data_IF_368270221475
#
_entry.id   IF_368270221475
#
_cell.length_a   1.000
_cell.length_b   1.000
_cell.length_c   1.000
_cell.angle_alpha   90.00
_cell.angle_beta   90.00
_cell.angle_gamma   90.00
#
_symmetry.space_group_name_H-M   'P 1'
#
loop_
_entity.id
_entity.type
_entity.pdbx_description
1 polymer ?
#
# COMPACT_ATOMS: atom_id res chain seq x y z
N UNK A 1 16.86 -32.21 -12.95
CA UNK A 1 16.08 -31.34 -13.02
C UNK A 1 16.01 -30.02 -13.66
N UNK A 2 16.25 -29.64 -14.63
CA UNK A 2 15.83 -28.05 -14.47
C UNK A 2 14.68 -27.82 -13.99
N UNK A 3 14.37 -26.91 -13.31
CA UNK A 3 12.98 -26.20 -13.65
C UNK A 3 12.55 -25.51 -14.98
N UNK A 4 11.62 -25.88 -15.58
CA UNK A 4 10.88 -25.59 -16.51
C UNK A 4 10.53 -24.09 -16.77
N UNK A 5 11.29 -23.18 -17.47
CA UNK A 5 11.05 -21.79 -17.04
C UNK A 5 9.99 -21.11 -18.07
N UNK A 6 9.49 -22.17 -18.85
CA UNK A 6 8.60 -22.24 -19.94
C UNK A 6 7.18 -20.80 -19.57
N UNK A 7 6.74 -20.94 -18.61
CA UNK A 7 5.49 -20.70 -17.61
C UNK A 7 6.31 -19.70 -16.90
N UNK A 8 6.24 -18.19 -17.07
CA UNK A 8 5.94 -17.04 -16.07
C UNK A 8 4.75 -16.55 -16.10
N UNK A 9 3.86 -17.73 -15.63
CA UNK A 9 2.60 -17.52 -14.77
C UNK A 9 2.60 -16.79 -13.34
N UNK A 10 1.83 -15.87 -13.55
CA UNK A 10 1.77 -15.03 -12.33
C UNK A 10 0.54 -15.91 -11.44
N UNK A 11 1.03 -16.30 -10.08
CA UNK A 11 0.51 -17.04 -9.27
C UNK A 11 -0.99 -16.44 -8.82
N UNK A 12 -2.04 -16.22 -9.25
CA UNK A 12 -3.21 -15.09 -9.16
C UNK A 12 -3.49 -15.41 -7.72
N UNK A 13 -3.45 -16.27 -6.92
CA UNK A 13 -3.90 -16.89 -5.90
C UNK A 13 -2.59 -16.41 -4.81
N UNK A 14 -1.95 -16.61 -5.20
CA UNK A 14 -0.93 -16.31 -4.05
C UNK A 14 -0.40 -14.44 -3.88
N UNK A 15 -0.58 -13.75 -5.51
CA UNK A 15 -0.71 -12.34 -5.39
C UNK A 15 -1.85 -12.36 -4.86
N UNK A 16 -3.17 -12.61 -4.63
CA UNK A 16 -4.23 -12.29 -4.42
C UNK A 16 -4.03 -12.34 -2.62
N UNK A 17 -3.58 -13.39 -2.01
CA UNK A 17 -2.88 -13.66 -0.64
C UNK A 17 -2.12 -12.36 -0.46
N UNK A 18 -1.32 -11.80 -1.23
CA UNK A 18 -0.36 -11.09 -0.38
C UNK A 18 -0.83 -9.93 -0.34
N UNK A 19 -1.78 -9.26 -1.70
CA UNK A 19 -2.42 -7.47 -1.87
C UNK A 19 -3.00 -8.22 -0.77
N UNK A 20 -4.40 -8.90 -0.33
CA UNK A 20 -4.99 -8.94 1.09
C UNK A 20 -3.98 -8.61 2.40
N UNK A 21 -3.34 -8.64 2.70
CA UNK A 21 -2.02 -8.94 4.08
C UNK A 21 -1.64 -7.66 3.68
N UNK A 22 -1.15 -7.09 2.59
CA UNK A 22 -0.90 -5.70 2.54
C UNK A 22 -1.84 -4.53 2.51
N UNK A 23 -2.78 -4.71 2.03
CA UNK A 23 -4.42 -4.30 2.49
C UNK A 23 -4.64 -3.72 3.89
N UNK A 24 -4.82 -4.93 4.78
CA UNK A 24 -4.63 -5.17 6.28
C UNK A 24 -3.84 -3.98 7.04
N UNK A 25 -1.74 -4.47 6.72
CA UNK A 25 -1.13 -4.22 6.86
C UNK A 25 -1.39 -2.78 7.09
N UNK A 26 -0.92 -1.76 5.66
CA UNK A 26 -1.15 -0.40 5.48
C UNK A 26 -2.83 0.20 6.04
N UNK A 27 -3.85 -0.62 6.11
CA UNK A 27 -4.92 0.70 6.90
C UNK A 27 -4.55 0.12 8.49
N UNK A 28 -4.31 -0.43 9.26
CA UNK A 28 -4.11 -0.36 10.64
C UNK A 28 -2.70 0.42 10.49
N UNK A 29 -1.82 0.22 9.59
CA UNK A 29 -0.61 1.52 10.18
C UNK A 29 -1.25 2.61 9.70
N UNK A 30 -2.10 3.04 8.61
CA UNK A 30 -3.08 4.48 8.35
C UNK A 30 -4.07 4.91 9.26
N UNK A 31 -4.49 4.01 10.38
CA UNK A 31 -4.80 4.27 11.19
C UNK A 31 -4.07 4.88 12.10
N UNK A 32 -2.90 3.76 12.52
CA UNK A 32 -2.55 4.47 14.09
C UNK A 32 -1.59 5.82 13.54
N UNK A 33 -1.25 6.22 12.10
CA UNK A 33 -0.78 7.00 11.74
C UNK A 33 -1.79 8.53 11.86
N UNK A 34 -3.08 8.08 11.70
CA UNK A 34 -4.08 9.04 12.30
C UNK A 34 -4.24 9.10 13.51
N UNK A 35 -4.70 8.43 14.44
CA UNK A 35 -4.99 8.88 15.57
C UNK A 35 -3.57 9.41 16.77
N UNK A 36 -2.09 9.11 15.70
CA UNK A 36 -1.24 9.80 16.39
C UNK A 36 -0.76 11.10 16.02
N UNK A 37 -1.74 11.48 15.81
CA UNK A 37 -1.54 13.06 15.33
C UNK A 37 -0.98 14.05 16.62
N UNK A 38 0.12 14.92 16.08
CA UNK A 38 0.57 15.26 16.90
C UNK A 38 0.06 17.14 17.92
N UNK A 39 -0.55 17.07 19.18
CA UNK A 39 -1.29 17.77 19.62
C UNK A 39 -0.64 18.43 20.61
N UNK A 40 0.37 18.57 20.81
CA UNK A 40 1.33 19.42 21.87
C UNK A 40 1.40 21.14 20.95
N UNK A 41 1.10 21.99 21.73
CA UNK A 41 1.63 23.34 21.75
C UNK A 41 2.66 24.11 22.13
N UNK A 42 3.28 25.01 21.60
CA UNK A 42 4.86 25.31 22.27
C UNK A 42 4.59 25.89 23.44
N UNK A 43 3.37 26.50 23.81
CA UNK A 43 3.29 26.72 25.72
C UNK A 43 3.78 25.97 26.58
N UNK A 44 3.20 24.58 26.33
CA UNK A 44 3.83 23.25 27.17
C UNK A 44 4.72 23.25 27.42
N UNK A 45 5.61 24.02 26.82
CA UNK A 45 7.55 23.60 27.05
C UNK A 45 7.80 24.41 28.10
N UNK A 46 6.98 25.25 28.81
CA UNK A 46 7.70 26.16 29.96
C UNK A 46 8.20 27.48 28.55
N UNK A 47 8.05 28.31 30.10
CA UNK A 47 9.13 29.79 30.12
C UNK A 47 10.16 29.91 29.47
N UNK A 48 10.44 30.87 28.48
CA UNK A 48 11.74 30.78 27.63
C UNK A 48 12.05 30.04 26.54
N UNK A 49 11.72 29.54 26.21
CA UNK A 49 11.91 27.97 25.06
C UNK A 49 10.75 28.48 23.99
N UNK A 50 9.96 29.53 23.73
CA UNK A 50 9.41 30.04 22.93
C UNK A 50 8.88 29.35 21.47
N UNK A 51 10.29 29.82 21.32
CA UNK A 51 10.68 29.79 19.51
C UNK A 51 10.92 28.21 18.92
N UNK A 52 12.00 27.41 19.61
CA UNK A 52 12.81 26.16 20.27
C UNK A 52 11.23 25.83 19.92
N UNK A 53 10.91 25.52 20.74
CA UNK A 53 9.43 24.52 21.15
C UNK A 53 8.24 24.93 20.09
N UNK A 54 8.13 26.19 19.10
CA UNK A 54 7.52 26.47 17.84
C UNK A 54 7.91 25.78 16.98
N UNK A 55 9.46 25.90 17.18
CA UNK A 55 10.14 25.44 15.73
C UNK A 55 10.05 23.63 15.57
N UNK A 56 9.77 23.00 17.21
CA UNK A 56 9.85 21.52 16.83
C UNK A 56 8.35 21.15 17.22
N UNK A 57 7.63 21.79 17.40
CA UNK A 57 5.96 21.56 17.18
C UNK A 57 5.78 21.44 15.96
N UNK A 58 6.48 22.31 14.98
CA UNK A 58 6.12 22.90 13.69
C UNK A 58 6.80 21.48 12.93
N UNK A 59 7.90 20.74 13.21
CA UNK A 59 8.95 19.54 12.26
C UNK A 59 8.04 18.46 13.24
N UNK A 60 7.08 18.42 14.10
CA UNK A 60 6.37 17.38 14.30
C UNK A 60 5.48 16.81 13.69
N UNK A 61 4.43 18.40 13.48
CA UNK A 61 3.07 18.70 12.55
C UNK A 61 3.62 17.81 10.84
N UNK A 62 5.07 18.69 10.20
CA UNK A 62 5.35 18.15 8.80
C UNK A 62 5.68 16.78 8.92
N UNK A 63 6.65 16.29 10.19
CA UNK A 63 6.90 14.65 9.78
C UNK A 63 5.44 14.12 9.88
N UNK A 64 4.48 14.31 10.89
CA UNK A 64 3.26 13.80 10.46
C UNK A 64 2.76 13.90 9.24
N UNK A 65 2.45 14.76 8.81
CA UNK A 65 2.15 15.26 7.33
C UNK A 65 2.38 14.14 6.61
N UNK A 66 4.05 14.51 6.20
CA UNK A 66 4.67 13.54 5.25
C UNK A 66 4.73 11.95 5.76
N UNK A 67 4.33 11.40 6.93
CA UNK A 67 3.99 10.27 7.06
C UNK A 67 2.54 9.88 6.86
N UNK A 68 1.75 10.40 6.84
CA UNK A 68 0.28 10.49 6.13
C UNK A 68 0.26 10.25 4.62
N UNK A 69 0.92 11.41 3.77
CA UNK A 69 1.18 11.63 2.47
C UNK A 69 2.05 10.01 1.90
N UNK A 70 3.04 9.91 2.46
CA UNK A 70 3.32 8.38 2.60
C UNK A 70 2.93 6.89 2.62
N UNK A 71 1.89 7.01 3.39
CA UNK A 71 0.96 5.94 3.67
C UNK A 71 -0.41 6.01 2.05
N UNK A 72 -0.47 7.20 2.59
CA UNK A 72 -1.59 7.42 1.30
C UNK A 72 -1.16 6.95 -0.05
N UNK A 73 0.05 6.51 -0.34
CA UNK A 73 0.75 6.46 -1.09
C UNK A 73 0.91 5.03 -1.60
N UNK A 74 1.07 4.66 -0.27
CA UNK A 74 1.31 3.10 -0.44
C UNK A 74 -0.02 2.57 -0.80
N UNK A 75 -1.00 2.86 -0.19
CA UNK A 75 -2.86 2.37 0.07
C UNK A 75 -2.65 2.43 -1.97
N UNK A 76 -3.06 3.87 -2.71
CA UNK A 76 -2.65 3.90 -3.82
C UNK A 76 -2.18 3.13 -4.45
N UNK A 77 -0.85 2.21 -4.48
CA UNK A 77 -0.07 1.37 -5.11
C UNK A 77 -0.66 0.16 -4.96
N UNK A 78 -1.54 0.15 -3.50
CA UNK A 78 -1.79 -1.67 -3.54
C UNK A 78 -3.04 -1.17 -4.84
N UNK A 79 -4.12 -0.31 -4.71
CA UNK A 79 -5.12 -0.27 -5.49
C UNK A 79 -4.44 -0.32 -6.98
N UNK A 80 -3.41 0.00 -7.26
CA UNK A 80 -3.35 0.04 -8.74
C UNK A 80 -2.65 -1.62 -9.07
N UNK A 81 -2.20 -2.28 -8.20
CA UNK A 81 -1.77 -3.47 -8.04
C UNK A 81 -2.58 -4.27 -8.34
N UNK A 82 -3.67 -4.07 -7.47
CA UNK A 82 -5.05 -4.94 -7.46
C UNK A 82 -5.88 -4.70 -8.88
N UNK A 83 -5.96 -3.46 -9.15
CA UNK A 83 -6.69 -3.54 -11.01
C UNK A 83 -5.40 -4.00 -11.68
N UNK A 84 -4.39 -4.19 -11.82
CA UNK A 84 -3.41 -5.53 -12.53
C UNK A 84 -3.63 -6.54 -12.13
N UNK A 85 -3.44 -7.12 -11.19
CA UNK A 85 -4.12 -8.60 -10.61
C UNK A 85 -5.22 -8.86 -11.46
N UNK A 86 -6.24 -8.01 -11.42
CA UNK A 86 -7.53 -8.15 -11.90
C UNK A 86 -7.20 -8.43 -13.75
N UNK A 87 -6.68 -7.30 -14.43
CA UNK A 87 -6.68 -7.32 -15.68
C UNK A 87 -5.66 -8.87 -15.98
N UNK A 88 -4.59 -9.17 -15.39
CA UNK A 88 -4.23 -10.42 -15.66
C UNK A 88 -4.71 -11.67 -15.50
N UNK A 89 -5.91 -12.01 -14.39
CA UNK A 89 -6.61 -12.65 -14.19
C UNK A 89 -7.81 -12.84 -15.19
N UNK A 90 -8.37 -11.77 -15.50
CA UNK A 90 -9.41 -11.91 -16.72
C UNK A 90 -8.73 -12.50 -18.27
N UNK A 91 -7.57 -11.67 -18.48
CA UNK A 91 -6.71 -12.43 -19.42
C UNK A 91 -6.56 -13.93 -19.47
N UNK A 92 -6.03 -14.52 -18.76
CA UNK A 92 -5.42 -15.92 -18.03
C UNK A 92 -7.18 -16.57 -18.18
N UNK A 93 -8.11 -16.40 -17.78
CA UNK A 93 -9.45 -17.02 -17.63
C UNK A 93 -9.76 -16.69 -19.41
N UNK A 94 -9.59 -15.71 -20.09
CA UNK A 94 -10.18 -15.67 -21.52
C UNK A 94 -9.20 -16.48 -22.59
N UNK A 95 -7.89 -16.40 -22.19
CA UNK A 95 -6.58 -17.32 -22.67
C UNK A 95 -7.44 -18.67 -22.68
N UNK A 96 -7.61 -19.45 -21.35
CA UNK A 96 -8.68 -20.95 -20.98
C UNK A 96 -9.74 -21.03 -21.97
N UNK A 97 -10.56 -20.11 -21.98
CA UNK A 97 -11.60 -20.13 -22.36
C UNK A 97 -11.71 -20.39 -23.81
N UNK A 98 -10.78 -19.69 -24.93
CA UNK A 98 -10.23 -19.40 -25.97
C UNK A 98 -9.47 -21.20 -26.48
N UNK A 99 -8.24 -21.51 -25.59
CA UNK A 99 -7.80 -22.83 -25.41
C UNK A 99 -9.36 -23.90 -25.70
N UNK A 100 -9.90 -24.29 -24.67
CA UNK A 100 -11.11 -24.41 -24.17
C UNK A 100 -11.86 -25.26 -25.41
N UNK A 101 -12.22 -23.86 -25.95
CA UNK A 101 -12.94 -24.34 -27.49
C UNK A 101 -12.25 -24.55 -28.60
N UNK A 102 -10.74 -24.57 -28.79
CA UNK A 102 -9.98 -24.52 -30.24
C UNK A 102 -9.86 -26.22 -30.32
N UNK A 103 -10.06 -27.29 -29.16
CA UNK A 103 -9.28 -28.49 -29.57
C UNK A 103 -10.69 -29.82 -30.20
N UNK A 104 -11.11 -29.14 -31.26
CA UNK A 104 -12.14 -29.58 -31.99
C UNK A 104 -12.34 -29.16 -33.29
N UNK A 105 -11.10 -29.02 -33.90
CA UNK A 105 -11.16 -29.24 -35.75
C UNK A 105 -9.98 -30.01 -35.99
#
# INVERSE_FOLDING_TARGET
MAPDISRLGVDVDAAQSALSEAFTTVGVRQERIRADAPRRTAESYGRGLGEQAARLVDVRRRAHEVRLAHIDRLHRGLENAAGTLTAVSDTERESQRTLSTGEGR
#
